data_IF_507987009883
#
_entry.id   IF_507987009883
#
_cell.length_a   1.000
_cell.length_b   1.000
_cell.length_c   1.000
_cell.angle_alpha   90.00
_cell.angle_beta   90.00
_cell.angle_gamma   90.00
#
_symmetry.space_group_name_H-M   'P 1'
#
loop_
_entity.id
_entity.type
_entity.pdbx_description
1 polymer ?
#
# COMPACT_ATOMS: atom_id res chain seq x y z
N UNK A 1 -4.44 20.87 23.42
CA UNK A 1 -3.52 20.12 23.51
C UNK A 1 -3.75 19.05 24.67
N UNK A 2 -3.18 17.79 24.31
CA UNK A 2 -3.44 16.63 24.81
C UNK A 2 -2.79 16.39 26.10
N UNK A 3 -2.94 16.11 27.14
CA UNK A 3 -1.55 15.68 28.53
C UNK A 3 -2.10 14.61 29.18
N UNK A 4 -0.78 13.76 29.54
CA UNK A 4 -1.15 12.69 30.22
C UNK A 4 -1.03 12.92 32.02
N UNK A 5 -2.23 12.15 32.90
CA UNK A 5 -2.50 12.95 34.23
C UNK A 5 -2.83 11.59 34.74
N UNK A 6 -2.16 10.90 35.94
CA UNK A 6 -2.27 9.68 36.45
C UNK A 6 -2.40 7.98 35.42
N UNK A 7 -1.76 8.35 34.38
CA UNK A 7 -1.89 7.38 33.82
C UNK A 7 -3.30 7.53 32.74
N UNK A 8 -4.16 8.54 32.53
CA UNK A 8 -4.92 8.92 31.65
C UNK A 8 -4.78 10.03 30.73
N UNK A 9 -5.05 9.89 29.34
CA UNK A 9 -4.83 10.73 28.87
C UNK A 9 -6.24 11.79 28.65
N UNK A 10 -5.83 13.71 28.99
CA UNK A 10 -7.22 14.45 28.57
C UNK A 10 -6.64 15.63 27.95
N UNK A 11 -7.83 15.87 26.77
CA UNK A 11 -8.72 14.87 26.52
C UNK A 11 -8.23 13.83 26.00
N UNK A 12 -9.36 12.35 26.09
CA UNK A 12 -9.29 11.33 25.71
C UNK A 12 -9.25 11.38 24.50
N UNK A 13 -7.69 10.54 24.21
CA UNK A 13 -7.64 10.05 22.69
C UNK A 13 -8.16 9.60 22.14
N UNK A 14 -8.57 9.59 20.63
CA UNK A 14 -9.80 9.09 20.53
C UNK A 14 -9.46 7.38 19.92
N UNK A 15 -9.72 6.46 19.60
CA UNK A 15 -10.06 5.05 18.96
C UNK A 15 -10.22 5.04 17.72
N UNK A 16 -9.20 4.59 16.95
CA UNK A 16 -9.43 4.25 15.42
C UNK A 16 -10.10 3.24 15.38
N UNK A 17 -11.54 3.37 15.30
CA UNK A 17 -12.56 2.12 14.96
C UNK A 17 -12.99 2.24 13.13
N UNK A 18 -12.37 0.94 13.13
CA UNK A 18 -12.52 0.79 12.07
C UNK A 18 -14.18 1.44 10.95
N UNK A 19 -14.12 1.55 10.18
CA UNK A 19 -15.25 2.70 9.56
C UNK A 19 -16.64 1.80 9.53
N UNK A 20 -15.98 0.31 9.04
CA UNK A 20 -17.28 -0.29 8.59
C UNK A 20 -17.01 -1.95 9.54
N UNK A 21 -18.29 -1.92 9.51
CA UNK A 21 -18.89 -3.93 9.84
C UNK A 21 -20.15 -3.93 9.57
N UNK A 22 -20.29 -4.65 8.15
CA UNK A 22 -21.43 -5.21 7.46
C UNK A 22 -20.98 -5.90 6.48
N UNK A 23 -21.47 -6.83 5.95
CA UNK A 23 -21.22 -7.56 5.44
C UNK A 23 -22.15 -7.41 4.07
N UNK A 24 -21.73 -7.36 2.56
CA UNK A 24 -22.17 -8.05 1.47
C UNK A 24 -21.39 -7.97 0.04
N UNK A 25 -20.77 -8.99 0.00
CA UNK A 25 -20.32 -9.78 -1.37
C UNK A 25 -19.82 -8.25 -2.10
N UNK A 26 -18.63 -8.38 -2.62
CA UNK A 26 -17.54 -8.06 -3.15
C UNK A 26 -16.07 -8.27 -3.18
N UNK A 27 -15.68 -9.28 -4.20
CA UNK A 27 -14.51 -9.93 -3.87
C UNK A 27 -13.42 -8.93 -2.87
N UNK A 28 -13.30 -10.25 -1.37
CA UNK A 28 -12.53 -9.83 -0.22
C UNK A 28 -11.09 -9.84 -0.88
N UNK A 29 -10.33 -9.97 -1.84
CA UNK A 29 -9.48 -9.73 -2.63
C UNK A 29 -9.08 -9.29 -3.87
N UNK A 30 -8.56 -8.42 -4.10
CA UNK A 30 -8.06 -8.07 -5.31
C UNK A 30 -7.27 -8.71 -6.19
N UNK A 31 -7.48 -8.83 -7.53
CA UNK A 31 -6.71 -9.33 -8.36
C UNK A 31 -5.31 -9.33 -8.73
N UNK A 32 -4.34 -10.55 -8.94
CA UNK A 32 -3.08 -10.16 -8.73
C UNK A 32 -2.36 -9.53 -9.86
N UNK A 33 -2.01 -8.69 -9.57
CA UNK A 33 -1.06 -7.09 -10.33
C UNK A 33 0.47 -8.13 -11.12
N UNK A 34 -0.11 -7.67 -12.32
CA UNK A 34 1.04 -7.98 -13.48
C UNK A 34 2.34 -7.41 -12.87
N UNK A 35 3.84 -8.12 -13.06
CA UNK A 35 5.13 -7.20 -12.41
C UNK A 35 5.76 -6.61 -14.00
N UNK A 36 5.65 -4.84 -13.51
CA UNK A 36 5.88 -4.05 -15.03
C UNK A 36 7.50 -4.43 -15.62
N UNK A 37 7.79 -4.46 -16.71
CA UNK A 37 9.24 -4.84 -17.21
C UNK A 37 10.21 -3.97 -16.37
N UNK A 38 11.37 -4.92 -16.20
CA UNK A 38 12.36 -4.47 -15.39
C UNK A 38 12.13 -3.85 -14.45
N UNK A 39 10.79 -4.26 -13.01
CA UNK A 39 10.54 -3.90 -11.80
C UNK A 39 10.17 -5.36 -11.17
N UNK A 40 9.77 -5.64 -9.72
CA UNK A 40 9.38 -7.08 -9.19
C UNK A 40 7.95 -6.18 -8.09
N UNK A 41 7.03 -6.44 -7.73
CA UNK A 41 5.96 -6.45 -6.80
C UNK A 41 6.13 -7.38 -5.88
N UNK A 42 6.54 -6.77 -4.56
CA UNK A 42 5.98 -7.21 -3.22
C UNK A 42 5.07 -6.76 -2.79
N UNK A 43 4.53 -7.93 -1.99
CA UNK A 43 3.42 -7.90 -0.95
C UNK A 43 3.72 -7.77 0.14
N UNK A 44 3.12 -7.17 1.18
CA UNK A 44 2.55 -7.11 2.67
C UNK A 44 1.63 -7.57 2.99
N UNK A 45 1.21 -8.84 3.18
CA UNK A 45 -0.02 -9.32 3.66
C UNK A 45 -0.61 -8.21 5.37
N UNK A 46 -1.60 -8.22 5.30
CA UNK A 46 -2.16 -7.76 6.65
C UNK A 46 -2.26 -9.13 7.74
N UNK A 47 -2.53 -10.60 7.00
CA UNK A 47 -3.37 -11.67 7.85
C UNK A 47 -2.53 -12.50 6.73
N UNK A 48 -2.27 -13.61 6.98
CA UNK A 48 -1.80 -14.94 6.32
C UNK A 48 -2.48 -15.86 5.83
N UNK A 49 -4.35 -16.05 6.35
CA UNK A 49 -4.71 -16.37 5.44
C UNK A 49 -5.43 -16.63 4.39
N UNK A 50 -5.41 -15.43 3.47
CA UNK A 50 -5.76 -15.55 1.67
C UNK A 50 -4.96 -14.42 1.46
N UNK A 51 -4.76 -14.70 0.17
CA UNK A 51 -3.77 -14.23 -0.61
C UNK A 51 -4.36 -12.77 -0.78
N UNK A 52 -3.75 -11.46 -1.39
CA UNK A 52 -4.31 -10.51 -1.50
C UNK A 52 -5.41 -10.12 -1.22
N UNK A 53 -5.83 -10.11 0.20
CA UNK A 53 -7.17 -10.00 0.51
C UNK A 53 -7.09 -8.40 0.63
N UNK A 54 -8.21 -7.53 1.06
CA UNK A 54 -8.64 -6.25 1.71
C UNK A 54 -7.39 -6.43 2.62
N UNK A 55 -6.62 -4.78 2.58
CA UNK A 55 -5.92 -4.29 3.71
C UNK A 55 -4.31 -4.84 2.76
N UNK A 56 -4.20 -5.89 2.07
CA UNK A 56 -2.60 -6.00 1.28
C UNK A 56 -2.20 -4.69 0.81
N UNK A 57 -0.70 -4.50 1.03
CA UNK A 57 0.25 -3.84 0.23
C UNK A 57 0.61 -4.29 -0.69
N UNK A 58 0.57 -3.77 -1.84
CA UNK A 58 1.99 -4.03 -2.79
C UNK A 58 2.32 -2.77 -3.31
N UNK A 59 3.90 -3.34 -3.87
CA UNK A 59 4.78 -2.52 -3.56
C UNK A 59 5.86 -3.26 -5.02
N UNK A 60 5.61 -1.72 -5.63
CA UNK A 60 7.07 -2.11 -7.13
C UNK A 60 7.95 -1.97 -6.66
N UNK A 61 9.26 -2.20 -7.15
CA UNK A 61 10.63 -1.96 -7.01
C UNK A 61 11.13 -2.52 -8.13
N UNK A 62 11.93 -1.19 -8.57
CA UNK A 62 12.33 -1.66 -10.27
C UNK A 62 14.02 -1.59 -9.66
N UNK A 63 14.42 -2.95 -10.82
CA UNK A 63 15.68 -3.18 -10.95
C UNK A 63 16.77 -2.38 -10.43
N UNK A 64 18.28 -2.87 -10.12
CA UNK A 64 19.57 -2.16 -10.37
C UNK A 64 19.40 -1.40 -11.77
N UNK A 65 19.81 -0.27 -12.05
CA UNK A 65 19.52 0.78 -13.30
C UNK A 65 18.53 1.15 -13.72
N UNK A 66 17.49 0.97 -12.70
CA UNK A 66 16.01 2.12 -13.41
C UNK A 66 15.59 2.45 -12.19
N UNK A 67 14.94 3.35 -12.21
CA UNK A 67 13.91 3.72 -11.11
C UNK A 67 12.64 4.14 -11.55
N UNK A 68 11.60 4.37 -10.33
CA UNK A 68 10.44 4.03 -10.42
C UNK A 68 10.01 5.89 -10.76
N UNK A 69 9.44 5.84 -11.86
CA UNK A 69 8.11 7.15 -12.61
C UNK A 69 6.71 7.08 -12.22
N UNK A 70 6.00 7.68 -11.35
CA UNK A 70 4.65 7.19 -11.01
C UNK A 70 4.07 6.23 -9.48
N UNK A 71 3.69 5.64 -9.33
CA UNK A 71 3.05 4.97 -8.25
C UNK A 71 3.84 3.99 -8.06
N UNK A 72 4.22 3.82 -6.79
CA UNK A 72 5.48 3.12 -5.91
C UNK A 72 4.62 1.78 -5.49
N UNK A 73 2.81 2.44 -4.93
CA UNK A 73 2.08 1.49 -3.71
C UNK A 73 1.06 1.35 -4.36
N UNK A 74 0.41 0.30 -3.94
CA UNK A 74 -1.28 0.29 -4.23
C UNK A 74 -1.54 -0.77 -3.14
N UNK A 75 -2.61 -0.48 -2.74
CA UNK A 75 -3.70 -1.09 -1.75
C UNK A 75 -4.64 -1.85 -2.15
N UNK A 76 -4.94 -2.84 -2.17
CA UNK A 76 -6.08 -3.68 -1.84
C UNK A 76 -6.98 -2.80 -1.07
N UNK A 77 -8.51 -2.75 -1.84
CA UNK A 77 -9.61 -1.73 -0.76
C UNK A 77 -10.61 -2.69 -1.44
N UNK A 78 -11.81 -2.89 -1.09
CA UNK A 78 -13.16 -3.00 -1.35
C UNK A 78 -13.61 -3.05 -3.19
N UNK A 79 -12.52 -1.96 -3.36
CA UNK A 79 -13.20 -1.56 -4.98
C UNK A 79 -11.65 -1.60 -5.51
N UNK A 80 -11.10 -3.06 -5.28
CA UNK A 80 -9.99 -3.04 -5.67
C UNK A 80 -8.62 -2.59 -5.59
N UNK A 81 -7.31 -2.38 -6.28
CA UNK A 81 -6.17 -1.48 -6.13
C UNK A 81 -6.54 -0.40 -6.33
N UNK A 82 -5.78 0.77 -5.39
CA UNK A 82 -5.93 2.15 -4.66
C UNK A 82 -4.20 2.19 -5.37
N UNK A 83 -4.09 3.42 -5.75
CA UNK A 83 -4.50 4.29 -6.85
C UNK A 83 -5.12 3.16 -7.75
N UNK A 84 -5.87 3.28 -8.61
CA UNK A 84 -7.10 2.52 -10.01
C UNK A 84 -5.50 2.96 -11.39
N UNK A 85 -5.07 3.77 -11.23
CA UNK A 85 -3.63 3.96 -12.14
C UNK A 85 -2.61 2.91 -12.07
N UNK A 86 -2.86 1.74 -11.18
CA UNK A 86 -1.71 1.09 -10.81
C UNK A 86 -0.38 1.49 -10.68
N UNK A 87 0.37 0.41 -11.15
CA UNK A 87 2.01 0.93 -10.81
C UNK A 87 2.35 2.00 -11.93
N UNK A 88 3.67 2.73 -11.46
CA UNK A 88 4.25 3.42 -12.09
C UNK A 88 5.38 2.68 -12.76
N UNK A 89 5.59 3.10 -14.22
CA UNK A 89 7.07 2.18 -15.05
C UNK A 89 8.65 2.95 -14.25
N UNK A 90 9.00 1.55 -14.61
CA UNK A 90 10.45 1.69 -13.97
C UNK A 90 11.58 1.99 -15.63
N UNK A 91 12.03 3.01 -15.85
CA UNK A 91 13.21 4.03 -16.35
C UNK A 91 14.34 3.84 -16.27
N UNK A 92 14.81 3.63 -17.26
CA UNK A 92 16.82 4.07 -16.65
C UNK A 92 16.87 4.71 -15.47
N UNK A 93 17.67 4.54 -15.05
CA UNK A 93 18.53 5.56 -13.91
C UNK A 93 19.66 6.50 -14.82
N UNK A 94 18.90 7.57 -14.92
CA UNK A 94 20.57 8.23 -16.00
C UNK A 94 21.32 8.67 -14.41
N UNK A 95 23.07 9.33 -14.89
CA UNK A 95 23.49 9.38 -14.07
C UNK A 95 23.47 10.74 -13.58
N UNK A 96 22.52 11.12 -13.57
CA UNK A 96 22.00 12.84 -12.75
C UNK A 96 21.15 12.78 -11.75
N UNK A 97 20.97 11.39 -11.11
CA UNK A 97 20.29 10.94 -10.08
C UNK A 97 21.41 10.37 -9.00
N UNK A 98 22.61 10.23 -9.61
CA UNK A 98 23.79 10.08 -8.78
C UNK A 98 24.59 10.91 -7.99
N UNK A 99 23.98 12.53 -8.08
CA UNK A 99 25.40 13.61 -8.33
C UNK A 99 24.51 14.44 -6.90
N UNK A 100 23.62 13.79 -5.93
CA UNK A 100 22.98 14.83 -5.00
C UNK A 100 23.48 14.09 -3.70
#
# INVERSE_FOLDING_TARGET
MTYCHNGIWIPSIGICQPIFVAQTKINDSCEPLKSPQNGKVYYIYNNYTKDYQIGTTAILNCRKGYRIKGVTTLICNSNGWTPNDGFGICIPADNVFWKH
#
